data_IF_110935955070
#
_entry.id   IF_110935955070
#
_cell.length_a   1.000
_cell.length_b   1.000
_cell.length_c   1.000
_cell.angle_alpha   90.00
_cell.angle_beta   90.00
_cell.angle_gamma   90.00
#
_symmetry.space_group_name_H-M   'P 1'
#
loop_
_entity.id
_entity.type
_entity.pdbx_description
1 polymer ?
#
# COMPACT_ATOMS: atom_id res chain seq x y z
N UNK A 1 -17.88 7.80 -0.01
CA UNK A 1 -16.07 8.48 -0.07
C UNK A 1 -15.92 8.21 -1.68
N UNK A 2 -16.05 7.08 -2.28
CA UNK A 2 -15.83 7.19 -3.85
C UNK A 2 -16.48 7.93 -4.72
N UNK A 3 -17.86 7.94 -4.53
CA UNK A 3 -18.73 8.37 -5.30
C UNK A 3 -18.56 10.76 -5.20
N UNK A 4 -18.02 11.09 -4.26
CA UNK A 4 -18.03 12.00 -3.85
C UNK A 4 -16.51 12.60 -4.14
N UNK A 5 -15.39 11.46 -4.14
CA UNK A 5 -14.15 11.66 -5.17
C UNK A 5 -14.72 12.00 -6.61
N UNK A 6 -14.88 10.77 -7.03
CA UNK A 6 -15.54 11.00 -8.60
C UNK A 6 -16.46 12.05 -8.92
N UNK A 7 -16.96 12.38 -8.31
CA UNK A 7 -18.03 13.84 -8.96
C UNK A 7 -17.38 15.10 -8.48
N UNK A 8 -16.07 15.10 -7.80
CA UNK A 8 -15.44 16.26 -8.09
C UNK A 8 -14.12 16.07 -8.73
N UNK A 9 -13.47 15.04 -9.55
CA UNK A 9 -12.99 14.36 -10.02
C UNK A 9 -13.61 13.72 -10.94
N UNK A 10 -14.01 14.12 -11.89
CA UNK A 10 -14.87 12.87 -13.06
C UNK A 10 -13.01 12.87 -14.09
N UNK A 11 -12.60 13.19 -14.66
CA UNK A 11 -11.64 13.50 -14.95
C UNK A 11 -10.35 11.68 -14.68
N UNK A 12 -10.51 11.83 -13.82
CA UNK A 12 -9.49 10.79 -12.83
C UNK A 12 -9.87 9.19 -13.02
N UNK A 13 -11.31 9.42 -13.57
CA UNK A 13 -11.26 7.94 -13.47
C UNK A 13 -12.19 7.77 -15.30
N UNK A 14 -11.58 8.58 -16.44
CA UNK A 14 -11.89 8.43 -17.77
C UNK A 14 -11.12 6.82 -18.32
N UNK A 15 -9.99 6.17 -17.58
CA UNK A 15 -9.37 5.09 -18.04
C UNK A 15 -9.79 4.10 -16.57
N UNK A 16 -10.31 4.42 -16.41
CA UNK A 16 -10.58 2.82 -14.98
C UNK A 16 -11.79 3.91 -14.23
N UNK A 17 -12.86 3.16 -13.54
CA UNK A 17 -13.90 3.72 -12.61
C UNK A 17 -13.78 2.25 -11.14
N UNK A 18 -13.03 1.62 -11.97
CA UNK A 18 -12.35 0.95 -10.88
C UNK A 18 -11.65 0.87 -9.36
N UNK A 19 -12.22 0.49 -8.37
CA UNK A 19 -10.76 0.71 -7.02
C UNK A 19 -11.39 -0.68 -6.40
N UNK A 20 -10.51 -0.48 -5.63
CA UNK A 20 -10.46 -2.10 -4.00
C UNK A 20 -10.54 -1.16 -2.85
N UNK A 21 -10.63 -1.85 -2.04
CA UNK A 21 -11.14 -1.05 -0.74
C UNK A 21 -10.33 -2.37 0.32
N UNK A 22 -9.33 -1.89 0.73
CA UNK A 22 -8.01 -2.51 1.84
C UNK A 22 -7.27 -2.05 2.72
N UNK A 23 -6.67 -1.92 3.90
CA UNK A 23 -6.15 -1.68 4.84
C UNK A 23 -4.31 -1.67 4.95
N UNK A 24 -3.68 -1.10 4.82
CA UNK A 24 -2.92 -1.28 5.37
C UNK A 24 -2.16 -2.48 6.29
N UNK A 25 -1.63 -3.53 6.26
CA UNK A 25 -0.78 -4.17 6.99
C UNK A 25 -1.85 -5.51 7.80
N UNK A 26 -1.87 -6.18 8.33
CA UNK A 26 -2.34 -7.46 8.62
C UNK A 26 -3.51 -7.51 9.92
N UNK A 27 -3.35 -6.55 10.81
CA UNK A 27 -3.97 -6.40 11.56
C UNK A 27 -4.60 -5.05 12.15
N UNK A 28 -5.51 -4.65 12.79
CA UNK A 28 -6.31 -3.12 13.47
C UNK A 28 -5.61 -2.30 13.51
N UNK A 29 -4.54 -3.07 14.91
CA UNK A 29 -3.52 -2.07 15.00
C UNK A 29 -2.39 -1.46 14.42
N UNK A 30 -2.04 -2.47 13.32
CA UNK A 30 -0.94 -1.97 12.19
C UNK A 30 -1.64 -0.93 11.48
N UNK A 31 -2.79 -1.15 11.08
CA UNK A 31 -3.14 -0.52 10.10
C UNK A 31 -3.78 0.76 10.44
N UNK A 32 -4.17 0.97 11.54
CA UNK A 32 -4.01 2.78 12.00
C UNK A 32 -3.10 3.16 12.31
N UNK A 33 -1.51 2.64 12.52
CA UNK A 33 -0.13 3.46 12.55
C UNK A 33 0.10 3.69 11.45
N UNK A 34 -0.21 2.59 10.49
CA UNK A 34 0.34 3.15 8.86
C UNK A 34 -0.56 3.74 8.36
N UNK A 35 -1.62 3.81 8.44
CA UNK A 35 -2.86 5.03 7.99
C UNK A 35 -2.04 6.38 8.51
N UNK A 36 -1.86 6.61 9.89
CA UNK A 36 -1.30 7.05 10.38
C UNK A 36 -0.09 8.27 10.19
N UNK A 37 0.49 7.47 9.46
CA UNK A 37 1.81 7.60 8.96
C UNK A 37 1.33 8.44 7.66
N UNK A 38 0.50 7.88 6.63
CA UNK A 38 -0.07 8.15 5.35
C UNK A 38 -1.02 9.64 5.68
N UNK A 39 -1.21 9.61 6.47
CA UNK A 39 -2.50 10.92 7.08
C UNK A 39 -1.39 12.31 7.75
N UNK A 40 -0.02 12.00 7.81
CA UNK A 40 0.43 12.73 7.80
C UNK A 40 1.57 13.47 6.89
N UNK A 41 1.71 12.57 5.90
CA UNK A 41 2.26 12.87 4.85
C UNK A 41 3.80 12.43 5.06
N UNK A 42 3.75 10.69 5.87
CA UNK A 42 4.93 10.47 5.94
C UNK A 42 5.35 9.44 5.12
N UNK A 43 4.42 8.72 4.73
CA UNK A 43 4.15 7.28 4.03
C UNK A 43 3.20 7.63 2.69
N UNK A 44 4.10 7.59 1.36
CA UNK A 44 3.65 7.85 0.16
C UNK A 44 4.51 6.48 -0.80
N UNK A 45 4.95 5.60 0.28
CA UNK A 45 5.40 4.05 -1.08
C UNK A 45 4.57 2.83 0.75
N UNK A 46 4.47 2.21 -0.35
CA UNK A 46 3.68 0.35 0.07
C UNK A 46 4.42 -0.78 -0.76
N UNK A 47 5.13 -1.59 0.28
CA UNK A 47 4.95 -2.77 -0.60
C UNK A 47 4.66 -4.44 -0.35
N UNK A 48 4.13 -5.06 -1.15
CA UNK A 48 3.60 -6.15 -1.25
C UNK A 48 3.64 -7.34 -1.94
N UNK A 49 3.47 -8.78 -1.19
CA UNK A 49 4.10 -9.88 -2.08
C UNK A 49 3.10 -10.03 -3.49
N UNK A 50 3.65 -10.22 -4.54
CA UNK A 50 2.51 -9.96 -5.75
C UNK A 50 1.73 -11.21 -5.60
N UNK A 51 2.04 -12.43 -4.67
CA UNK A 51 0.97 -13.69 -4.62
C UNK A 51 -0.08 -13.67 -3.58
N UNK A 52 -0.33 -12.35 -2.94
CA UNK A 52 -0.77 -12.29 -1.76
C UNK A 52 -2.44 -11.54 -2.53
N UNK A 53 -1.84 -10.78 -3.73
CA UNK A 53 -3.01 -10.16 -4.85
C UNK A 53 -3.66 -11.22 -5.24
N UNK A 54 -2.72 -12.24 -5.74
CA UNK A 54 -3.57 -13.10 -5.88
C UNK A 54 -4.06 -14.10 -5.43
N UNK A 55 -3.98 -14.68 -4.35
CA UNK A 55 -4.74 -15.40 -2.96
C UNK A 55 -5.85 -14.60 -2.46
N UNK A 56 -5.65 -13.19 -2.61
CA UNK A 56 -7.26 -12.57 -2.30
C UNK A 56 -8.37 -12.35 -3.27
N UNK A 57 -7.87 -12.66 -4.81
CA UNK A 57 -8.37 -12.81 -5.48
C UNK A 57 -8.42 -11.20 -6.89
N UNK A 58 -7.34 -10.34 -5.81
CA UNK A 58 -7.36 -9.46 -6.61
C UNK A 58 -6.03 -9.12 -7.55
N UNK A 59 -6.53 -7.77 -8.05
CA UNK A 59 -5.10 -7.75 -9.37
C UNK A 59 -3.89 -7.27 -8.91
N UNK A 60 -2.92 -6.86 -9.35
CA UNK A 60 -1.47 -6.50 -8.91
C UNK A 60 -2.08 -4.75 -9.51
N UNK A 61 -1.89 -3.72 -8.63
CA UNK A 61 -2.31 -2.64 -9.10
C UNK A 61 -1.47 -1.85 -10.19
N UNK A 62 -2.27 -0.74 -11.72
CA UNK A 62 -1.42 -0.41 -12.10
C UNK A 62 -1.33 1.31 -12.15
N UNK A 63 -0.19 1.82 -12.58
CA UNK A 63 -0.54 3.07 -12.52
C UNK A 63 -1.45 3.91 -12.61
N UNK A 64 -2.09 4.82 -11.86
CA UNK A 64 -3.19 5.15 -12.18
C UNK A 64 -4.27 4.58 -11.16
N UNK A 65 -4.27 3.44 -10.55
CA UNK A 65 -5.64 2.42 -10.02
C UNK A 65 -5.45 3.31 -8.70
N UNK A 66 -6.85 2.88 -8.45
CA UNK A 66 -7.45 3.68 -7.20
C UNK A 66 -7.83 2.34 -6.06
N UNK A 67 -7.38 3.08 -4.76
CA UNK A 67 -8.15 2.02 -3.59
C UNK A 67 -8.28 3.19 -2.52
N UNK A 68 -9.08 2.67 -2.05
CA UNK A 68 -10.20 3.63 -0.46
C UNK A 68 -8.90 2.37 0.85
N UNK A 69 -8.22 3.29 1.91
CA UNK A 69 -7.89 2.80 2.41
C UNK A 69 -8.57 2.79 3.82
N UNK A 70 -8.69 2.00 4.48
CA UNK A 70 -9.68 1.92 5.70
C UNK A 70 -8.63 1.90 7.06
N UNK A 71 -9.12 2.35 8.33
CA UNK A 71 -8.93 2.22 9.53
C UNK A 71 -9.02 0.67 9.86
N UNK A 72 -8.35 0.39 11.24
CA UNK A 72 -8.40 -1.15 12.10
C UNK A 72 -10.29 -1.16 12.12
N UNK A 73 -10.55 -0.27 12.41
CA UNK A 73 -11.92 -0.92 12.15
C UNK A 73 -12.94 -1.61 10.97
N UNK A 74 -12.23 -1.14 9.49
CA UNK A 74 -12.59 -1.21 8.53
C UNK A 74 -13.29 0.54 7.92
N UNK A 75 -13.42 1.31 9.12
CA UNK A 75 -13.71 2.59 7.93
C UNK A 75 -13.09 3.39 7.38
N UNK A 76 -13.75 3.57 5.96
CA UNK A 76 -12.75 3.69 4.89
C UNK A 76 -12.65 5.46 5.28
N UNK A 77 -11.10 6.09 5.17
CA UNK A 77 -10.35 7.04 5.49
C UNK A 77 -10.22 8.16 4.46
N UNK A 78 -9.60 7.37 3.50
CA UNK A 78 -9.01 8.09 2.27
C UNK A 78 -8.72 7.60 1.12
N UNK A 79 -8.64 8.14 -0.08
CA UNK A 79 -8.67 7.32 -1.44
C UNK A 79 -6.87 7.66 -1.66
N UNK A 80 -6.17 6.97 -2.32
CA UNK A 80 -4.79 6.87 -2.81
C UNK A 80 -5.05 6.31 -4.25
N UNK A 81 -4.14 7.16 -5.27
CA UNK A 81 -3.91 6.83 -6.63
C UNK A 81 -2.54 6.37 -6.78
N UNK A 82 -2.23 5.39 -7.14
CA UNK A 82 -1.04 4.38 -7.67
C UNK A 82 -0.18 5.38 -8.68
N UNK A 83 0.81 6.14 -8.58
CA UNK A 83 1.51 7.01 -8.93
C UNK A 83 3.11 6.40 -10.05
N UNK A 84 3.44 4.94 -8.72
CA UNK A 84 4.69 4.55 -9.78
C UNK A 84 4.90 2.91 -9.07
N UNK A 85 5.05 2.28 -9.87
CA UNK A 85 4.96 0.71 -9.83
C UNK A 85 6.27 -0.15 -10.38
N UNK A 86 7.00 -0.74 -9.62
CA UNK A 86 7.88 -1.62 -10.04
C UNK A 86 7.63 -3.00 -9.36
N UNK A 87 8.04 -4.24 -9.76
CA UNK A 87 7.90 -5.59 -9.45
C UNK A 87 9.39 -5.86 -9.41
N UNK A 88 10.04 -6.72 -8.07
CA UNK A 88 11.20 -7.04 -8.01
C UNK A 88 11.23 -7.75 -6.83
N UNK A 89 12.13 -8.38 -6.57
CA UNK A 89 12.87 -9.61 -5.67
C UNK A 89 13.21 -8.37 -4.33
N UNK A 90 13.31 -9.11 -3.04
CA UNK A 90 13.78 -8.01 -1.78
C UNK A 90 14.74 -7.81 -1.71
N UNK A 91 15.97 -7.62 -2.84
CA UNK A 91 17.18 -7.00 -2.63
C UNK A 91 17.07 -5.91 -3.82
N UNK A 92 16.00 -5.46 -4.34
CA UNK A 92 15.86 -4.45 -5.17
C UNK A 92 14.91 -3.16 -4.56
N UNK A 93 14.92 -3.56 -3.23
CA UNK A 93 14.48 -2.77 -2.13
C UNK A 93 15.98 -1.52 -2.03
N UNK A 94 15.50 -0.15 -2.47
CA UNK A 94 16.84 0.62 -2.08
C UNK A 94 16.29 1.73 -1.13
N UNK A 95 17.27 2.83 -0.76
CA UNK A 95 17.14 3.75 0.54
C UNK A 95 15.95 4.32 0.03
N UNK A 96 15.80 5.12 -1.01
CA UNK A 96 14.76 6.07 -1.19
C UNK A 96 13.10 5.86 -1.05
N UNK A 97 13.07 4.18 -1.57
CA UNK A 97 12.10 3.71 -1.43
C UNK A 97 11.82 3.26 -0.07
N UNK A 98 12.91 2.80 0.99
CA UNK A 98 12.15 2.55 2.35
C UNK A 98 12.00 4.34 2.99
N UNK A 99 12.86 5.35 2.25
CA UNK A 99 12.35 6.57 2.78
C UNK A 99 11.23 6.75 2.72
N UNK A 100 10.43 6.91 1.74
CA UNK A 100 9.19 6.83 0.82
C UNK A 100 8.35 6.37 1.89
N UNK A 101 8.40 5.23 1.95
CA UNK A 101 7.44 3.97 2.80
C UNK A 101 7.63 4.32 3.98
N UNK A 102 7.98 5.27 4.88
CA UNK A 102 8.43 6.42 5.98
C UNK A 102 7.76 5.43 7.42
N UNK A 103 8.04 4.27 7.13
CA UNK A 103 7.82 3.86 8.83
C UNK A 103 9.47 3.50 9.70
N UNK A 104 8.99 3.26 10.56
CA UNK A 104 10.23 3.43 11.83
C UNK A 104 11.28 4.14 11.51
N UNK A 105 12.48 3.95 11.41
CA UNK A 105 13.04 5.08 11.29
C UNK A 105 13.33 5.53 9.85
N UNK A 106 13.30 4.92 8.74
CA UNK A 106 12.40 5.43 7.18
C UNK A 106 14.42 4.36 7.03
N UNK A 107 15.36 3.91 7.46
CA UNK A 107 16.27 3.38 6.56
C UNK A 107 15.91 1.58 5.86
N UNK A 108 16.82 1.77 5.15
CA UNK A 108 16.55 0.46 4.26
C UNK A 108 17.14 -0.58 5.15
N UNK A 109 17.52 -0.38 5.97
CA UNK A 109 17.92 -1.30 7.19
C UNK A 109 16.59 -1.97 8.36
N UNK A 110 15.99 -1.15 8.53
CA UNK A 110 14.70 -1.53 9.03
C UNK A 110 13.70 -1.84 8.31
N UNK A 111 13.71 -1.22 7.28
CA UNK A 111 12.62 -1.71 5.89
C UNK A 111 13.08 -3.47 5.79
N UNK A 112 14.22 -3.38 5.61
CA UNK A 112 14.66 -4.52 4.94
C UNK A 112 14.36 -6.01 6.64
N UNK A 113 14.25 -5.37 7.44
CA UNK A 113 14.35 -6.40 8.91
C UNK A 113 12.49 -6.34 9.25
N UNK A 114 11.60 -5.06 8.82
CA UNK A 114 10.59 -5.55 9.13
C UNK A 114 9.75 -5.80 8.25
N UNK A 115 10.14 -5.82 7.19
CA UNK A 115 9.41 -6.94 5.74
C UNK A 115 9.61 -7.77 6.14
N UNK A 116 10.74 -8.34 6.27
CA UNK A 116 11.38 -9.85 6.52
C UNK A 116 10.27 -10.67 7.27
N UNK A 117 10.34 -9.49 8.63
CA UNK A 117 9.67 -10.32 9.69
C UNK A 117 8.06 -10.44 9.48
N UNK A 118 7.18 -9.40 8.31
CA UNK A 118 5.95 -9.71 8.08
C UNK A 118 6.02 -10.49 7.23
N UNK A 119 6.16 -10.36 5.78
CA UNK A 119 5.63 -11.28 5.27
C UNK A 119 6.38 -13.26 6.17
N UNK A 120 7.26 -13.08 6.71
CA UNK A 120 7.47 -14.78 7.16
C UNK A 120 6.35 -15.01 8.20
N UNK A 121 5.80 -14.20 8.56
CA UNK A 121 4.37 -14.31 9.61
C UNK A 121 3.06 -14.22 9.10
N UNK A 122 2.74 -13.65 7.52
CA UNK A 122 1.74 -14.04 6.83
C UNK A 122 2.00 -14.67 6.07
N UNK A 123 2.97 -15.39 5.61
CA UNK A 123 3.17 -16.53 4.75
C UNK A 123 2.90 -17.54 6.21
N UNK A 124 3.54 -17.77 6.74
CA UNK A 124 3.28 -18.90 7.70
C UNK A 124 1.70 -19.02 8.01
N UNK A 125 1.01 -17.99 8.42
CA UNK A 125 -0.68 -18.19 8.62
C UNK A 125 -0.95 -18.35 7.63
N UNK A 126 -0.27 -18.71 6.39
CA UNK A 126 -1.04 -19.55 5.28
C UNK A 126 -0.82 -21.06 5.38
N UNK A 127 0.39 -21.57 6.00
CA UNK A 127 1.17 -22.45 5.97
C UNK A 127 2.13 -22.72 4.80
N UNK A 128 2.36 -21.43 4.25
CA UNK A 128 3.34 -21.17 3.10
C UNK A 128 5.03 -21.08 4.01
N UNK A 129 6.07 -20.86 3.06
CA UNK A 129 7.06 -20.01 3.12
C UNK A 129 7.43 -18.78 2.63
N UNK A 130 7.81 -18.04 3.18
CA UNK A 130 8.44 -16.82 2.57
C UNK A 130 9.89 -16.76 1.76
N UNK A 131 10.33 -16.16 0.58
CA UNK A 131 11.88 -15.97 -0.14
C UNK A 131 11.60 -14.68 -0.47
N UNK A 132 13.26 -14.23 0.11
CA UNK A 132 13.98 -12.97 -1.09
C UNK A 132 13.66 -13.28 -2.46
N UNK A 133 13.24 -14.21 -2.94
CA UNK A 133 13.29 -14.22 -4.26
C UNK A 133 11.63 -14.20 -4.99
N UNK A 134 10.80 -14.19 -3.78
CA UNK A 134 9.38 -13.77 -4.02
C UNK A 134 9.03 -12.53 -4.87
N UNK A 135 8.20 -12.07 -5.73
CA UNK A 135 8.04 -10.87 -6.55
C UNK A 135 7.77 -10.39 -5.31
N UNK A 136 7.75 -9.22 -5.38
CA UNK A 136 7.00 -8.11 -4.49
C UNK A 136 6.70 -6.76 -5.63
N UNK A 137 5.67 -5.76 -5.05
CA UNK A 137 4.94 -5.30 -5.73
C UNK A 137 5.57 -3.70 -4.87
N UNK A 138 6.58 -3.14 -5.66
CA UNK A 138 6.75 -1.63 -5.03
C UNK A 138 5.65 -0.31 -5.72
N UNK A 139 4.97 -0.01 -4.67
CA UNK A 139 3.82 1.31 -5.05
C UNK A 139 4.32 2.39 -4.31
N UNK A 140 4.12 3.14 -5.29
CA UNK A 140 4.41 4.91 -4.81
C UNK A 140 2.84 5.51 -5.18
N UNK A 141 2.36 6.04 -4.23
CA UNK A 141 1.11 6.72 -4.49
C UNK A 141 0.93 7.90 -4.04
N UNK A 142 -0.39 8.79 -4.11
CA UNK A 142 -0.80 9.95 -3.36
C UNK A 142 -2.39 9.53 -2.89
N UNK A 143 -2.40 10.36 -1.92
CA UNK A 143 -3.61 10.56 -1.66
C UNK A 143 -4.29 11.60 -2.18
N UNK A 144 -5.41 11.42 -2.73
CA UNK A 144 -6.32 11.94 -3.78
C UNK A 144 -7.59 12.61 -2.62
N UNK A 145 -8.11 11.67 -1.97
CA UNK A 145 -9.07 12.24 -1.63
C UNK A 145 -9.32 11.65 0.41
N UNK A 146 -9.44 12.81 0.89
CA UNK A 146 -10.51 13.99 1.06
C UNK A 146 -9.49 14.91 0.68
N UNK A 147 -10.23 16.09 0.33
CA UNK A 147 -9.60 17.31 0.01
C UNK A 147 -8.67 17.96 1.17
N UNK A 148 -8.46 17.84 2.09
CA UNK A 148 -8.08 18.03 3.47
C UNK A 148 -6.51 17.11 3.79
N UNK A 149 -6.57 15.80 2.97
CA UNK A 149 -5.65 15.21 3.20
C UNK A 149 -5.10 14.80 1.68
N UNK A 150 -5.38 15.25 0.45
CA UNK A 150 -4.95 15.29 -0.25
C UNK A 150 -3.62 15.83 -0.75
N UNK A 151 -2.62 15.49 -1.35
CA UNK A 151 -1.44 16.17 -2.25
C UNK A 151 -1.28 16.98 -3.09
#
# INVERSE_FOLDING_TARGET
MWEAYTAAHPEAILGADEYTVERFGDHPALADELLALVLSGRKRATAELVREYHADGDRVPRIGSHWIACDGSGAPRIVIRSTELRIGAFASADAAFAADEGEDDGSLESWRREHRRYWERVCAARGESWSEQDEIVFERFSVVWPPEHAD
#
